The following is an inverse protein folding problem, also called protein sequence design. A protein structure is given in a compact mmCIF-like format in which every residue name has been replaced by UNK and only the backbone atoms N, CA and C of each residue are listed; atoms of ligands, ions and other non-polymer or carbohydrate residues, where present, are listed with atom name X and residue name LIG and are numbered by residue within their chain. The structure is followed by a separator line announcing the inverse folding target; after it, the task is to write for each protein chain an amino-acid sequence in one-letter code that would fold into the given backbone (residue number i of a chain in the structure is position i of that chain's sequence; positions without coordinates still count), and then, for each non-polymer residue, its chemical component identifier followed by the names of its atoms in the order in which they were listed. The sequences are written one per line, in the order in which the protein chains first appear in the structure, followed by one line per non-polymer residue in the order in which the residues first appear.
data_IF_755218325444
#
_entry.id   IF_755218325444
#
_cell.length_a   1.000
_cell.length_b   1.000
_cell.length_c   1.000
_cell.angle_alpha   90.00
_cell.angle_beta   90.00
_cell.angle_gamma   90.00
#
_symmetry.space_group_name_H-M   'P 1'
#
loop_
_entity.id
_entity.type
_entity.pdbx_description
1 polymer ?
#
# COMPACT_ATOMS: atom_id res chain seq x y z
N UNK A 1 7.91 7.53 6.35
CA UNK A 1 6.50 6.65 5.55
C UNK A 1 6.58 5.47 5.97
N UNK A 2 5.71 5.54 6.63
CA UNK A 2 4.62 3.87 6.95
C UNK A 2 3.78 3.42 6.08
N UNK A 3 3.41 3.82 4.70
CA UNK A 3 2.72 2.93 3.98
C UNK A 3 3.17 3.27 2.81
N UNK A 4 3.75 2.47 1.68
CA UNK A 4 4.09 2.50 0.12
C UNK A 4 2.56 1.91 -0.94
N UNK A 5 2.10 2.75 -1.86
CA UNK A 5 0.85 2.68 -2.50
C UNK A 5 1.27 2.70 -4.04
N UNK A 6 1.29 1.55 -3.95
CA UNK A 6 1.57 1.05 -5.64
C UNK A 6 0.72 0.26 -6.32
N UNK A 7 0.74 0.33 -7.92
CA UNK A 7 -0.43 -0.44 -8.74
C UNK A 7 0.76 -0.98 -9.83
N UNK A 8 -0.37 -2.04 -10.31
CA UNK A 8 0.29 -3.07 -11.06
C UNK A 8 -0.25 -3.55 -12.16
N UNK A 9 -0.27 -3.58 -13.72
CA UNK A 9 -1.25 -3.48 -14.17
C UNK A 9 -2.23 -2.31 -14.63
N UNK A 10 -2.98 -2.16 -15.46
CA UNK A 10 -4.10 -1.45 -16.04
C UNK A 10 -3.74 0.06 -16.61
N UNK A 11 -4.39 0.66 -16.90
CA UNK A 11 -4.56 1.80 -17.52
C UNK A 11 -3.38 2.97 -16.82
N UNK A 12 -2.35 3.40 -16.97
CA UNK A 12 -1.76 4.61 -16.14
C UNK A 12 -2.43 5.70 -15.72
N UNK A 13 -3.33 6.22 -16.60
CA UNK A 13 -4.46 7.33 -16.36
C UNK A 13 -4.84 6.96 -14.69
N UNK A 14 -5.81 6.10 -14.94
CA UNK A 14 -6.96 5.30 -13.71
C UNK A 14 -6.04 4.80 -12.51
N UNK A 15 -5.17 4.30 -12.77
CA UNK A 15 -4.42 3.92 -11.42
C UNK A 15 -3.53 4.96 -10.87
N UNK A 16 -3.20 6.02 -11.68
CA UNK A 16 -2.74 7.14 -11.37
C UNK A 16 -3.72 8.09 -9.73
N UNK A 17 -4.59 7.63 -10.53
CA UNK A 17 -6.15 9.02 -10.17
C UNK A 17 -6.09 7.58 -8.47
N UNK A 18 -6.36 6.43 -8.89
CA UNK A 18 -6.26 5.77 -7.78
C UNK A 18 -5.69 5.61 -6.29
N UNK A 19 -4.26 5.58 -6.85
CA UNK A 19 -2.98 5.18 -6.01
C UNK A 19 -3.02 7.07 -5.36
N UNK A 20 -3.00 7.70 -5.73
CA UNK A 20 -3.38 9.51 -5.08
C UNK A 20 -4.82 9.42 -4.41
N UNK A 21 -5.94 9.06 -4.96
CA UNK A 21 -7.02 9.09 -4.34
C UNK A 21 -6.95 8.54 -2.89
N UNK A 22 -5.89 6.79 -2.51
CA UNK A 22 -5.92 6.33 -1.08
C UNK A 22 -5.14 7.17 -0.74
N UNK A 23 -3.82 7.30 -1.44
CA UNK A 23 -3.16 7.92 -0.56
C UNK A 23 -3.46 9.26 0.22
N UNK A 24 -4.43 9.96 -0.11
CA UNK A 24 -4.79 11.37 0.34
C UNK A 24 -5.90 10.55 1.46
N UNK A 25 -6.62 9.20 1.48
CA UNK A 25 -7.29 8.42 2.44
C UNK A 25 -6.89 8.50 3.54
N UNK A 26 -5.76 7.96 3.40
CA UNK A 26 -4.54 7.04 4.12
C UNK A 26 -3.80 8.18 4.85
N UNK A 27 -3.85 10.01 4.57
CA UNK A 27 -3.31 10.83 4.66
C UNK A 27 -3.94 11.65 5.78
N UNK A 28 -5.32 11.36 5.58
CA UNK A 28 -6.38 12.06 6.23
C UNK A 28 -7.08 11.29 7.88
N UNK A 29 -6.68 10.36 7.57
CA UNK A 29 -6.85 9.14 8.48
C UNK A 29 -5.56 9.33 9.46
N UNK A 30 -4.25 10.74 9.09
CA UNK A 30 -2.93 10.49 9.91
C UNK A 30 -2.23 9.34 9.38
N UNK A 31 -2.44 8.20 8.66
CA UNK A 31 -1.72 7.35 8.33
C UNK A 31 -0.62 8.18 7.33
N UNK A 32 1.19 8.23 7.70
CA UNK A 32 2.31 8.22 6.36
C UNK A 32 2.11 7.64 5.27
N UNK A 33 1.56 8.02 4.24
CA UNK A 33 1.57 7.02 2.95
C UNK A 33 2.51 7.87 1.64
N UNK A 34 2.69 7.14 1.39
CA UNK A 34 3.85 7.88 -0.34
C UNK A 34 3.66 6.68 -1.02
N UNK A 35 3.46 7.21 -2.21
CA UNK A 35 3.15 6.58 -3.79
C UNK A 35 4.50 6.17 -4.61
N UNK A 36 4.84 5.22 -5.07
CA UNK A 36 5.28 5.05 -6.05
C UNK A 36 5.88 5.84 -7.37
N UNK A 37 6.33 6.51 -7.86
CA UNK A 37 6.78 7.04 -8.65
C UNK A 37 7.20 6.70 -10.10
N UNK A 38 7.41 5.51 -10.47
CA UNK A 38 8.16 4.99 -11.50
C UNK A 38 6.88 4.17 -12.26
N UNK A 39 7.30 4.84 -13.95
CA UNK A 39 6.03 4.26 -14.72
C UNK A 39 5.83 2.58 -14.34
N UNK A 40 7.09 2.13 -14.89
CA UNK A 40 7.39 0.53 -14.65
C UNK A 40 8.51 0.01 -13.69
N UNK A 41 8.43 0.00 -13.06
CA UNK A 41 9.43 -0.55 -11.80
C UNK A 41 8.67 -2.41 -11.56
N UNK A 42 9.80 -3.24 -11.90
CA UNK A 42 9.16 -4.55 -11.87
C UNK A 42 8.75 -4.51 -10.43
N UNK A 43 7.37 -5.54 -9.82
CA UNK A 43 7.23 -5.40 -8.39
C UNK A 43 7.92 -6.13 -7.31
N UNK A 44 9.08 -6.29 -7.62
CA UNK A 44 10.44 -6.89 -6.67
C UNK A 44 11.07 -5.57 -6.68
N UNK A 45 11.28 -4.42 -7.38
CA UNK A 45 12.10 -3.22 -7.26
C UNK A 45 11.21 -2.15 -6.12
N UNK A 46 9.84 -2.30 -6.22
CA UNK A 46 9.40 -1.43 -5.76
C UNK A 46 9.23 -2.22 -3.74
N UNK A 47 9.19 -3.90 -3.48
CA UNK A 47 9.14 -4.06 -2.47
C UNK A 47 10.73 -3.90 -2.05
N UNK A 48 11.82 -3.73 -2.84
CA UNK A 48 13.30 -4.01 -2.42
C UNK A 48 12.92 -2.30 -1.95
N UNK A 49 12.61 -1.48 -2.71
CA UNK A 49 12.29 0.38 -2.22
C UNK A 49 11.86 0.52 -0.57
N UNK A 50 10.29 0.04 -1.01
CA UNK A 50 9.77 -0.41 0.17
C UNK A 50 10.84 -0.72 1.70
N UNK A 51 11.38 -1.74 1.49
CA UNK A 51 12.20 -2.53 2.22
C UNK A 51 13.68 -1.45 2.44
N UNK A 52 13.76 -0.87 1.66
CA UNK A 52 15.63 0.01 1.70
C UNK A 52 15.27 1.25 2.31
N UNK A 53 13.48 1.96 2.52
CA UNK A 53 13.28 2.90 2.67
C UNK A 53 12.64 2.74 4.22
N UNK A 54 12.94 1.65 4.55
CA UNK A 54 12.07 1.43 6.16
C UNK A 54 10.86 0.90 6.55
N UNK A 55 10.24 0.88 5.43
CA UNK A 55 8.32 1.11 5.13
C UNK A 55 7.90 -0.07 5.05
N UNK A 56 7.19 -0.77 6.22
CA UNK A 56 6.86 -2.11 6.58
C UNK A 56 5.35 -2.42 6.06
N UNK A 57 4.72 -1.41 5.30
CA UNK A 57 3.42 -1.81 4.64
C UNK A 57 3.68 -1.46 3.45
N UNK A 58 3.02 -2.08 2.33
CA UNK A 58 2.65 -1.96 0.75
C UNK A 58 1.01 -2.28 0.62
N UNK A 59 0.79 -1.24 -0.25
CA UNK A 59 -0.46 -1.46 -0.86
C UNK A 59 -0.32 -1.53 -1.95
N UNK A 60 -0.75 -2.35 -2.98
CA UNK A 60 -0.80 -2.96 -3.96
C UNK A 60 -2.19 -2.86 -5.11
N UNK A 61 -2.55 -2.13 -6.00
CA UNK A 61 -3.95 -2.06 -6.28
C UNK A 61 -3.19 -2.69 -8.25
N UNK A 62 -4.11 -3.95 -8.33
CA UNK A 62 -4.34 -4.27 -9.45
C UNK A 62 -5.63 -3.94 -10.21
N UNK A 63 -5.40 -4.03 -11.87
CA UNK A 63 -6.85 -3.90 -12.03
C UNK A 63 -7.99 -5.13 -11.60
N UNK A 64 -7.83 -6.21 -11.47
CA UNK A 64 -8.98 -6.61 -10.71
C UNK A 64 -9.52 -6.62 -9.32
N UNK A 65 -8.27 -6.35 -8.14
CA UNK A 65 -8.77 -5.28 -7.25
C UNK A 65 -9.63 -4.12 -7.44
N UNK A 66 -8.96 -3.01 -8.07
CA UNK A 66 -9.70 -2.21 -8.55
C UNK A 66 -11.11 -2.36 -8.99
N UNK A 67 -11.22 -3.32 -9.78
CA UNK A 67 -12.94 -3.73 -10.64
C UNK A 67 -13.42 -4.37 -9.15
N UNK A 68 -12.94 -4.75 -7.93
CA UNK A 68 -13.57 -5.20 -7.09
C UNK A 68 -13.88 -4.40 -5.99
N UNK A 69 -13.91 -3.05 -6.06
CA UNK A 69 -13.32 -2.10 -4.84
C UNK A 69 -12.21 -2.48 -3.86
N UNK A 70 -11.52 -3.87 -4.05
CA UNK A 70 -10.57 -4.15 -2.92
C UNK A 70 -9.36 -3.62 -3.26
N UNK A 71 -8.46 -3.57 -2.11
CA UNK A 71 -6.86 -3.43 -2.32
C UNK A 71 -6.54 -4.55 -1.34
N UNK A 72 -5.08 -4.85 -2.36
CA UNK A 72 -4.07 -5.74 -1.45
C UNK A 72 -3.14 -4.71 -0.58
N UNK A 73 -2.77 -5.42 0.65
CA UNK A 73 -2.24 -4.87 1.56
C UNK A 73 -1.09 -5.92 1.83
N UNK A 74 0.27 -5.42 1.92
CA UNK A 74 1.31 -6.60 1.85
C UNK A 74 2.11 -6.10 2.73
N UNK A 75 2.39 -6.76 4.06
CA UNK A 75 3.43 -6.73 5.47
C UNK A 75 4.71 -7.08 5.03
N UNK A 76 5.77 -6.56 4.83
CA UNK A 76 7.21 -6.72 4.51
C UNK A 76 7.54 -7.53 5.59
N UNK A 77 6.94 -7.10 7.03
CA UNK A 77 7.67 -7.24 8.28
C UNK A 77 7.41 -8.38 8.78
N UNK A 78 6.29 -8.87 8.54
CA UNK A 78 5.18 -10.49 8.68
C UNK A 78 5.49 -10.94 7.52
N UNK A 79 5.69 -10.74 6.24
CA UNK A 79 5.32 -11.40 5.23
C UNK A 79 4.22 -11.53 4.86
N UNK A 80 2.87 -11.03 5.28
CA UNK A 80 1.85 -11.44 5.05
C UNK A 80 1.51 -10.41 3.77
N UNK A 81 1.02 -11.09 3.14
CA UNK A 81 -0.33 -10.10 2.00
C UNK A 81 -2.15 -10.85 2.13
N UNK A 82 -2.79 -9.52 2.18
CA UNK A 82 -4.38 -9.42 3.04
C UNK A 82 -5.14 -8.88 1.60
N UNK A 83 -6.10 -9.09 1.01
CA UNK A 83 -7.04 -8.35 0.25
C UNK A 83 -8.36 -8.13 1.03
N UNK A 84 -8.58 -6.40 0.78
CA UNK A 84 -9.68 -5.60 1.68
C UNK A 84 -9.88 -5.25 0.79
N UNK A 85 -11.47 -4.53 1.36
CA UNK A 85 -12.35 -3.41 0.77
C UNK A 85 -11.32 -2.37 1.15
N UNK A 86 -11.25 -1.42 -0.06
CA UNK A 86 -10.23 0.08 0.22
C UNK A 86 -10.88 0.67 1.10
N UNK A 87 -12.40 0.46 1.82
CA UNK A 87 -12.42 1.15 3.01
C UNK A 87 -12.12 0.49 4.09
N UNK A 88 -12.11 -0.79 3.92
CA UNK A 88 -11.12 -0.96 5.61
C UNK A 88 -9.26 -1.13 5.38
N UNK A 89 -9.14 -0.82 4.50
CA UNK A 89 -7.54 -0.60 3.94
C UNK A 89 -7.06 0.27 5.01
N UNK A 90 -7.57 1.27 5.56
CA UNK A 90 -7.25 2.63 6.73
C UNK A 90 -7.16 1.61 7.71
N UNK A 91 -8.52 1.11 8.58
CA UNK A 91 -8.59 0.96 9.74
C UNK A 91 -7.24 -0.30 9.75
N UNK A 92 -7.34 -1.62 8.54
CA UNK A 92 -6.05 -2.75 8.66
C UNK A 92 -4.80 -2.23 9.00
N UNK A 93 -4.69 -1.53 8.10
CA UNK A 93 -2.94 -0.59 7.94
C UNK A 93 -2.81 -0.14 8.95
N UNK A 94 -3.79 0.62 9.84
CA UNK A 94 -3.60 1.09 11.14
C UNK A 94 -3.28 -0.05 12.12
N UNK A 95 -4.31 -0.77 12.32
CA UNK A 95 -3.74 -1.95 12.80
C UNK A 95 -2.76 -2.60 13.03
N UNK A 96 -2.04 -3.17 11.64
CA UNK A 96 -1.02 -3.75 11.52
C UNK A 96 0.14 -2.77 11.78
N UNK A 97 0.21 -1.54 11.69
CA UNK A 97 1.58 -0.77 12.24
C UNK A 97 1.39 -0.27 13.87
N UNK A 98 -0.02 -0.92 14.53
CA UNK A 98 0.38 -0.72 16.27
C UNK A 98 0.58 -2.35 15.93
N UNK A 99 0.67 -3.25 15.63
CA UNK A 99 1.36 -4.89 15.93
C UNK A 99 2.39 -4.17 15.68
N UNK A 100 2.84 -3.76 14.72
CA UNK A 100 4.90 -3.39 14.25
C UNK A 100 5.12 -2.78 15.38
N UNK A 101 4.56 -1.26 15.52
CA UNK A 101 5.25 -0.93 17.02
C UNK A 101 4.94 -1.97 18.25
N UNK A 102 4.12 -2.69 18.54
CA UNK A 102 4.28 -3.40 19.78
C UNK A 102 5.74 -4.81 19.76
N UNK A 103 6.17 -4.93 18.68
CA UNK A 103 7.16 -6.11 18.27
C UNK A 103 8.55 -5.83 18.65
N UNK A 104 8.83 -4.46 18.66
CA UNK A 104 9.77 -3.83 18.52
C UNK A 104 10.36 -2.86 20.16
N UNK A 105 9.53 -3.62 21.41
CA UNK A 105 9.57 -3.22 22.46
C UNK A 105 9.38 -4.51 23.59
#
# INVERSE_FOLDING_TARGET
TQVLVTSIGGEPGRMRKERMALSAQLRREGIASEHAFPERPRQEKQLKYALSSGIPLVITIGEDELSKGTVQVKDLAGEKQLELPREDACVKVREMLEMLRKRDI
#
